data_IF_300671344841
#
_entry.id   IF_300671344841
#
_cell.length_a   1.000
_cell.length_b   1.000
_cell.length_c   1.000
_cell.angle_alpha   90.00
_cell.angle_beta   90.00
_cell.angle_gamma   90.00
#
_symmetry.space_group_name_H-M   'P 1'
#
loop_
_entity.id
_entity.type
_entity.pdbx_description
1 polymer ?
#
# COMPACT_ATOMS: atom_id res chain seq x y z
N UNK A 1 -2.70 27.07 8.22
CA UNK A 1 -1.78 26.63 7.79
C UNK A 1 -1.25 26.73 6.31
N UNK A 2 -0.40 26.91 5.50
CA UNK A 2 0.07 27.57 4.46
C UNK A 2 -0.15 26.15 3.15
N UNK A 3 -0.85 26.32 2.22
CA UNK A 3 -1.36 25.11 1.00
C UNK A 3 -0.04 24.61 0.71
N UNK A 4 1.35 24.78 0.90
CA UNK A 4 1.91 23.88 0.34
C UNK A 4 2.61 23.34 1.86
N UNK A 5 2.67 24.05 2.78
CA UNK A 5 3.07 23.21 4.26
C UNK A 5 2.21 21.88 4.41
N UNK A 6 0.85 22.39 4.11
CA UNK A 6 -0.29 21.06 3.98
C UNK A 6 -0.25 19.87 3.20
N UNK A 7 0.38 20.36 1.95
CA UNK A 7 0.45 19.40 1.22
C UNK A 7 1.93 18.26 1.53
N UNK A 8 2.83 19.39 1.65
CA UNK A 8 3.79 18.33 2.49
C UNK A 8 3.85 17.52 3.73
N UNK A 9 2.93 18.31 4.91
CA UNK A 9 2.48 16.96 5.91
C UNK A 9 1.68 15.78 5.78
N UNK A 10 0.39 16.30 4.53
CA UNK A 10 0.15 15.00 4.01
C UNK A 10 0.83 14.28 3.51
N UNK A 11 1.68 14.08 2.65
CA UNK A 11 2.60 13.63 1.43
C UNK A 11 3.36 12.57 2.68
N UNK A 12 3.76 13.12 3.87
CA UNK A 12 4.72 12.07 4.88
C UNK A 12 3.81 11.22 5.49
N UNK A 13 2.54 11.33 5.52
CA UNK A 13 1.20 10.72 6.00
C UNK A 13 1.08 9.85 5.42
N UNK A 14 0.71 10.06 3.66
CA UNK A 14 0.34 9.21 2.74
C UNK A 14 1.77 8.27 2.53
N UNK A 15 3.06 8.42 2.87
CA UNK A 15 4.17 7.50 2.72
C UNK A 15 4.31 6.74 4.16
N UNK A 16 3.40 7.28 4.75
CA UNK A 16 3.75 6.25 6.47
C UNK A 16 2.35 4.75 5.95
N UNK A 17 1.33 5.87 5.37
CA UNK A 17 0.05 4.55 5.18
C UNK A 17 0.51 3.68 3.67
N UNK A 18 1.66 4.13 2.83
CA UNK A 18 2.22 3.20 1.81
C UNK A 18 2.81 2.61 2.80
N UNK A 19 3.82 2.71 3.88
CA UNK A 19 4.72 1.55 4.12
C UNK A 19 3.38 0.86 5.31
N UNK A 20 2.81 1.11 5.70
CA UNK A 20 1.58 0.25 6.29
C UNK A 20 0.81 -0.72 5.61
N UNK A 21 0.72 -0.20 4.20
CA UNK A 21 0.17 -1.52 3.15
C UNK A 21 1.18 -2.32 3.13
N UNK A 22 2.28 -1.99 2.41
CA UNK A 22 3.24 -2.85 1.87
C UNK A 22 3.41 -4.37 3.13
N UNK A 23 3.41 -3.54 4.39
CA UNK A 23 3.86 -4.26 5.57
C UNK A 23 3.08 -5.65 5.98
N UNK A 24 1.28 -4.89 5.99
CA UNK A 24 0.58 -6.03 6.29
C UNK A 24 0.11 -6.64 4.73
N UNK A 25 0.23 -6.18 3.69
CA UNK A 25 0.11 -6.95 2.37
C UNK A 25 1.04 -8.39 2.34
N UNK A 26 2.18 -7.82 2.80
CA UNK A 26 3.67 -9.09 2.16
C UNK A 26 2.80 -9.52 3.39
N UNK A 27 2.82 -9.54 4.74
CA UNK A 27 2.34 -10.59 5.66
C UNK A 27 1.33 -11.20 5.86
N UNK A 28 0.57 -10.84 4.55
CA UNK A 28 -1.11 -11.53 4.60
C UNK A 28 0.02 -12.67 4.02
N UNK A 29 0.28 -12.30 2.84
CA UNK A 29 0.87 -13.59 1.66
C UNK A 29 0.98 -14.28 2.10
N UNK A 30 2.52 -14.24 3.21
CA UNK A 30 3.41 -15.39 3.35
C UNK A 30 2.88 -15.84 4.77
N UNK A 31 1.45 -15.17 5.49
CA UNK A 31 0.92 -16.25 6.10
C UNK A 31 -0.28 -16.97 5.41
N UNK A 32 -0.19 -16.66 4.16
CA UNK A 32 -1.74 -17.47 3.12
C UNK A 32 -2.68 -16.59 3.53
N UNK A 33 -3.72 -16.06 2.44
CA UNK A 33 -4.75 -14.91 2.97
C UNK A 33 -5.98 -15.49 3.11
N UNK A 34 -5.79 -17.19 2.87
CA UNK A 34 -7.15 -18.28 3.16
C UNK A 34 -6.75 -18.20 4.44
N UNK A 35 -5.93 -18.15 5.43
CA UNK A 35 -5.87 -18.49 6.83
C UNK A 35 -6.55 -17.41 7.72
N UNK A 36 -7.08 -17.42 8.43
CA UNK A 36 -7.70 -16.70 9.54
C UNK A 36 -6.47 -15.37 9.86
N UNK A 37 -5.42 -15.73 9.78
CA UNK A 37 -4.28 -14.40 10.21
C UNK A 37 -4.21 -13.91 8.85
N UNK A 38 -3.86 -14.59 7.50
CA UNK A 38 -3.74 -13.63 6.91
C UNK A 38 -4.85 -12.57 6.53
N UNK A 39 -5.83 -13.57 6.11
CA UNK A 39 -7.15 -13.07 5.95
C UNK A 39 -7.41 -11.65 6.72
N UNK A 40 -7.08 -11.46 8.12
CA UNK A 40 -7.14 -10.17 9.42
C UNK A 40 -6.09 -9.44 8.79
N UNK A 41 -4.67 -9.98 8.12
CA UNK A 41 -4.04 -9.12 7.77
C UNK A 41 -4.19 -8.64 6.68
N UNK A 42 -4.51 -8.70 5.90
CA UNK A 42 -4.95 -8.23 4.14
C UNK A 42 -6.23 -7.13 4.72
N UNK A 43 -7.57 -7.57 5.67
CA UNK A 43 -8.16 -6.81 5.56
C UNK A 43 -7.54 -5.38 6.43
N UNK A 44 -6.56 -5.31 6.75
CA UNK A 44 -6.07 -3.99 7.36
C UNK A 44 -5.32 -3.24 6.37
N UNK A 45 -4.46 -4.18 5.39
CA UNK A 45 -3.69 -3.24 4.23
C UNK A 45 -4.91 -2.43 3.46
N UNK A 46 -6.00 -3.03 3.46
CA UNK A 46 -7.32 -2.64 2.62
C UNK A 46 -8.08 -1.54 3.14
N UNK A 47 -7.81 -1.39 4.93
CA UNK A 47 -8.09 -0.35 5.36
C UNK A 47 -7.25 1.23 4.83
N UNK A 48 -5.60 0.57 5.05
CA UNK A 48 -4.68 1.16 4.95
C UNK A 48 -4.48 2.31 3.46
N UNK A 49 -5.04 1.09 2.51
CA UNK A 49 -5.08 1.34 0.84
C UNK A 49 -6.02 2.74 1.19
N UNK A 50 -7.55 2.60 1.79
CA UNK A 50 -8.38 3.46 2.03
C UNK A 50 -7.92 5.05 2.30
N UNK A 51 -6.72 4.89 3.52
CA UNK A 51 -6.26 6.30 4.14
C UNK A 51 -5.28 6.60 2.87
N UNK A 52 -4.55 6.02 2.97
CA UNK A 52 -3.28 6.51 1.57
C UNK A 52 -4.25 7.09 0.13
N UNK A 53 -5.69 6.55 -0.19
CA UNK A 53 -6.44 6.85 -1.20
C UNK A 53 -6.75 8.46 -1.02
N UNK A 54 -7.49 8.73 0.60
CA UNK A 54 -8.27 9.57 0.88
C UNK A 54 -7.13 10.95 0.71
N UNK A 55 -5.79 10.49 1.65
CA UNK A 55 -4.87 11.62 1.40
C UNK A 55 -4.44 11.84 -0.22
N UNK A 56 -4.06 10.71 -0.26
CA UNK A 56 -4.21 11.12 -1.99
C UNK A 56 -4.79 12.08 -2.90
N UNK A 57 -6.43 12.30 -3.12
CA UNK A 57 -7.24 12.86 -3.33
C UNK A 57 -7.14 14.17 -2.98
N UNK A 58 -6.82 14.28 -1.69
CA UNK A 58 -6.90 15.61 -0.96
C UNK A 58 -5.21 16.38 -0.91
N UNK A 59 -4.38 15.73 -1.39
CA UNK A 59 -3.09 15.96 -2.40
C UNK A 59 -3.31 16.85 -3.58
N UNK A 60 -4.27 15.89 -4.20
CA UNK A 60 -4.51 15.99 -5.73
C UNK A 60 -5.63 17.11 -6.06
N UNK A 61 -6.41 17.26 -4.98
CA UNK A 61 -7.10 18.66 -5.22
C UNK A 61 -6.72 19.61 -4.79
N UNK A 62 -5.19 19.47 -3.69
CA UNK A 62 -4.66 20.92 -3.58
C UNK A 62 -3.78 21.50 -4.58
N UNK A 63 -4.02 20.87 -5.47
CA UNK A 63 -3.02 20.85 -6.98
C UNK A 63 -1.25 20.13 -6.51
N UNK A 64 -1.07 18.99 -5.48
CA UNK A 64 0.33 18.57 -4.97
C UNK A 64 0.25 17.76 -5.88
N UNK A 65 1.65 17.15 -5.64
CA UNK A 65 1.86 15.74 -6.31
C UNK A 65 2.32 14.73 -5.16
N UNK A 66 1.12 13.74 -4.97
CA UNK A 66 1.18 12.30 -4.45
C UNK A 66 2.81 11.87 -4.17
N UNK A 67 3.09 11.38 -3.13
CA UNK A 67 4.61 10.69 -3.05
C UNK A 67 4.44 9.48 -2.85
N UNK A 68 4.52 8.89 -4.15
CA UNK A 68 4.81 7.49 -4.68
C UNK A 68 5.26 6.32 -3.39
N UNK A 69 6.37 6.83 -2.29
CA UNK A 69 7.62 6.09 -1.84
C UNK A 69 7.33 6.09 -0.67
N UNK A 70 7.16 4.68 -0.16
CA UNK A 70 6.37 4.04 1.35
C UNK A 70 8.13 4.99 2.40
N UNK A 71 7.47 5.56 3.18
CA UNK A 71 8.25 5.80 4.46
C UNK A 71 8.89 4.24 5.01
N UNK A 72 9.85 4.75 5.52
CA UNK A 72 10.72 3.61 6.57
C UNK A 72 9.45 2.96 7.63
N UNK A 73 9.39 1.48 7.52
CA UNK A 73 8.81 1.08 8.85
C UNK A 73 9.61 0.38 9.87
N UNK A 74 9.12 0.87 10.85
CA UNK A 74 9.82 -0.25 12.05
C UNK A 74 9.66 -0.94 12.44
N UNK A 75 10.16 -1.97 11.98
CA UNK A 75 9.66 -3.78 11.71
C UNK A 75 11.33 -4.87 12.41
N UNK A 76 10.79 -5.34 13.59
CA UNK A 76 11.31 -6.56 13.76
C UNK A 76 11.05 -7.84 13.61
N UNK A 77 11.59 -8.56 12.46
CA UNK A 77 11.32 -9.84 11.59
C UNK A 77 11.50 -11.04 12.75
N UNK A 78 12.21 -10.85 13.88
CA UNK A 78 13.17 -11.61 14.54
C UNK A 78 11.25 -12.83 14.90
N UNK A 79 10.56 -12.97 15.17
CA UNK A 79 9.62 -14.17 15.16
C UNK A 79 8.17 -13.39 14.89
N UNK A 80 7.08 -14.06 14.70
CA UNK A 80 5.25 -13.47 14.81
C UNK A 80 5.19 -12.39 16.12
N UNK A 81 6.07 -12.73 17.47
CA UNK A 81 5.61 -12.33 18.58
C UNK A 81 6.07 -10.86 18.30
N UNK A 82 7.42 -10.38 17.73
CA UNK A 82 7.94 -9.37 17.13
C UNK A 82 7.37 -8.25 16.55
N UNK A 83 6.84 -9.15 15.55
CA UNK A 83 6.45 -8.32 14.39
C UNK A 83 5.06 -7.79 14.68
N UNK A 84 4.52 -8.45 15.35
CA UNK A 84 3.14 -7.80 15.67
C UNK A 84 2.74 -6.75 16.63
N UNK A 85 4.12 -6.70 17.56
CA UNK A 85 4.62 -6.15 18.65
C UNK A 85 4.83 -4.70 17.88
N UNK A 86 5.71 -5.01 17.08
CA UNK A 86 6.14 -3.80 16.02
C UNK A 86 4.55 -3.08 15.37
N UNK A 87 3.91 -3.74 14.88
CA UNK A 87 2.64 -3.06 14.40
C UNK A 87 1.47 -2.20 15.87
N UNK A 88 1.51 -3.26 16.74
CA UNK A 88 0.94 -2.67 17.78
C UNK A 88 2.18 -0.81 18.31
N UNK A 89 3.22 -1.06 18.38
CA UNK A 89 3.98 0.57 19.08
C UNK A 89 3.90 1.42 17.10
N UNK A 90 3.71 1.30 16.12
CA UNK A 90 3.93 1.61 15.40
C UNK A 90 2.32 2.54 14.79
N UNK A 91 1.08 1.50 15.28
CA UNK A 91 -0.17 2.32 14.76
C UNK A 91 -0.82 3.15 16.69
N UNK A 92 0.13 2.81 17.76
CA UNK A 92 0.09 3.58 18.72
C UNK A 92 0.42 5.36 18.45
N UNK A 93 1.79 4.68 17.76
CA UNK A 93 2.18 6.60 17.68
C UNK A 93 1.55 7.13 16.89
N UNK A 94 1.16 6.57 15.30
CA UNK A 94 0.16 7.00 14.66
C UNK A 94 -1.24 8.32 15.35
N UNK A 95 -2.15 7.54 16.53
CA UNK A 95 -2.69 8.56 17.21
C UNK A 95 -2.59 10.05 17.69
N UNK A 96 -1.60 9.88 18.45
CA UNK A 96 -1.33 11.33 18.93
C UNK A 96 -0.67 12.26 17.57
N UNK A 97 0.44 11.31 16.37
CA UNK A 97 0.48 12.16 15.25
C UNK A 97 -0.74 12.75 14.28
N UNK A 98 -1.72 12.11 14.29
CA UNK A 98 -2.71 12.29 13.22
C UNK A 98 -3.48 13.35 14.09
N UNK A 99 -3.50 13.53 15.70
CA UNK A 99 -4.66 14.22 16.29
C UNK A 99 -3.77 15.28 16.16
N UNK A 100 -2.56 15.93 16.43
CA UNK A 100 -1.87 16.64 16.03
C UNK A 100 -1.82 17.51 15.44
N UNK A 101 -1.95 16.82 13.96
CA UNK A 101 -2.21 17.56 12.79
C UNK A 101 -3.82 17.90 12.72
N UNK A 102 -4.36 17.21 12.92
CA UNK A 102 -5.76 17.79 12.67
C UNK A 102 -5.82 19.25 13.33
N UNK A 103 -5.49 19.34 14.62
CA UNK A 103 -5.39 20.58 15.38
C UNK A 103 -4.64 21.82 14.33
N UNK A 104 -3.90 21.45 13.69
CA UNK A 104 -3.30 22.49 12.59
C UNK A 104 -4.26 22.86 11.54
N UNK A 105 -5.32 22.50 11.01
CA UNK A 105 -5.82 22.35 10.24
C UNK A 105 -7.11 23.07 10.33
N UNK A 106 -7.28 23.93 9.29
CA UNK A 106 -8.76 24.84 9.70
C UNK A 106 -9.56 24.28 8.58
N UNK A 107 -9.60 23.33 7.59
CA UNK A 107 -10.29 22.79 6.70
C UNK A 107 -11.05 21.46 7.67
N UNK A 108 -12.44 21.71 7.41
CA UNK A 108 -13.24 20.43 8.11
C UNK A 108 -13.42 19.51 7.77
N UNK A 109 -13.14 19.19 6.40
CA UNK A 109 -13.12 17.50 6.02
C UNK A 109 -11.80 17.22 6.10
N UNK A 110 -10.60 17.61 5.42
CA UNK A 110 -9.04 17.28 6.17
C UNK A 110 -9.27 16.83 7.59
N UNK A 111 -9.73 17.77 8.37
CA UNK A 111 -9.33 17.35 9.99
C UNK A 111 -10.29 15.95 9.76
N UNK A 112 -11.50 16.28 9.70
CA UNK A 112 -12.27 14.76 9.92
C UNK A 112 -11.23 13.75 9.25
N UNK A 113 -10.47 13.36 8.06
CA UNK A 113 -9.67 12.42 7.30
C UNK A 113 -8.54 11.92 8.48
N UNK A 114 -7.61 13.02 9.00
CA UNK A 114 -6.71 13.17 9.83
C UNK A 114 -7.24 12.31 11.37
N UNK A 115 -8.54 13.08 11.62
CA UNK A 115 -9.35 12.24 13.06
C UNK A 115 -9.58 10.52 13.10
N UNK A 116 -10.09 10.20 11.76
CA UNK A 116 -10.57 9.06 11.02
C UNK A 116 -9.10 8.20 11.38
N UNK A 117 -8.01 8.52 10.57
CA UNK A 117 -6.71 7.80 10.79
C UNK A 117 -6.32 7.37 11.81
N UNK A 118 -6.47 8.19 13.00
CA UNK A 118 -5.91 8.17 13.94
C UNK A 118 -7.12 7.26 15.11
N UNK A 119 -8.57 7.53 14.69
CA UNK A 119 -9.21 6.17 14.95
C UNK A 119 -9.36 4.90 14.43
N UNK A 120 -8.63 4.86 13.47
CA UNK A 120 -8.69 3.76 12.99
C UNK A 120 -7.27 3.03 12.89
N UNK A 121 -5.83 3.71 13.51
CA UNK A 121 -4.74 3.40 14.06
C UNK A 121 -5.27 3.16 15.28
N UNK A 122 -5.89 3.17 16.31
CA UNK A 122 -6.01 2.85 17.55
C UNK A 122 -6.88 1.66 17.27
N UNK A 123 -7.79 1.41 16.39
CA UNK A 123 -8.63 -0.20 15.99
C UNK A 123 -7.69 -1.18 15.76
N UNK A 124 -6.57 -0.57 14.65
CA UNK A 124 -6.10 -1.49 14.66
C UNK A 124 -4.65 -1.96 15.11
N UNK A 125 -3.98 -1.35 16.59
CA UNK A 125 -3.56 -1.28 17.63
C UNK A 125 -3.92 -2.29 18.22
N UNK A 126 -5.21 -2.39 18.39
CA UNK A 126 -6.02 -3.37 19.25
C UNK A 126 -6.33 -4.33 18.68
N UNK A 127 -6.22 -4.60 17.46
CA UNK A 127 -6.63 -5.51 16.42
C UNK A 127 -5.19 -6.74 16.32
N UNK A 128 -3.93 -5.97 15.94
CA UNK A 128 -2.83 -6.76 16.40
C UNK A 128 -2.58 -7.20 17.83
N UNK A 129 -2.48 -6.27 18.63
CA UNK A 129 -2.44 -6.82 20.20
C UNK A 129 -3.71 -7.99 20.50
N UNK A 130 -4.85 -8.12 20.15
CA UNK A 130 -5.61 -9.31 20.35
C UNK A 130 -5.04 -10.92 19.42
N UNK A 131 -4.25 -10.30 18.24
CA UNK A 131 -3.93 -11.34 17.51
C UNK A 131 -2.46 -11.57 18.53
N UNK A 132 -1.50 -10.98 18.42
CA UNK A 132 -0.54 -11.23 19.71
C UNK A 132 -0.85 -12.16 21.13
N UNK A 133 -1.66 -11.16 22.01
CA UNK A 133 -2.66 -11.96 23.12
C UNK A 133 -2.85 -13.56 22.59
N UNK A 134 -3.08 -13.73 21.71
CA UNK A 134 -3.94 -15.04 21.37
C UNK A 134 -2.55 -16.37 20.85
N UNK A 135 -1.51 -15.83 21.00
CA UNK A 135 -0.98 -16.84 20.06
C UNK A 135 -0.25 -17.71 21.13
N UNK A 136 -0.38 -18.76 20.68
CA UNK A 136 0.87 -19.93 21.61
C UNK A 136 1.97 -19.37 21.42
N UNK A 137 3.03 -20.10 22.61
CA UNK A 137 4.03 -19.80 22.47
C UNK A 137 4.92 -20.62 21.37
N UNK A 138 4.41 -21.76 20.44
CA UNK A 138 5.56 -22.11 19.37
C UNK A 138 4.63 -20.84 17.99
N UNK A 139 3.68 -20.28 18.21
CA UNK A 139 3.17 -19.43 16.99
C UNK A 139 4.10 -18.51 17.37
N UNK A 140 4.04 -17.68 18.26
CA UNK A 140 4.51 -16.86 18.65
C UNK A 140 6.52 -16.65 18.47
N UNK A 141 7.04 -17.64 18.74
CA UNK A 141 8.16 -17.98 17.79
C UNK A 141 8.53 -18.39 16.48
N UNK A 142 7.87 -19.21 16.25
CA UNK A 142 7.67 -19.22 14.70
C UNK A 142 7.67 -17.58 13.64
N UNK A 143 8.26 -17.89 12.63
CA UNK A 143 8.42 -17.16 11.21
C UNK A 143 7.45 -17.12 10.17
N UNK A 144 6.68 -16.37 9.25
CA UNK A 144 5.78 -17.02 8.02
C UNK A 144 6.17 -17.72 6.83
N UNK A 145 7.00 -18.06 7.21
CA UNK A 145 8.32 -19.28 6.25
C UNK A 145 7.34 -20.21 5.33
N UNK A 146 7.80 -20.37 4.42
CA UNK A 146 7.30 -21.68 3.17
C UNK A 146 8.72 -22.08 2.83
N UNK A 147 8.68 -23.02 2.40
CA UNK A 147 9.95 -23.69 1.54
C UNK A 147 9.92 -23.20 0.09
N UNK A 148 10.85 -22.46 -0.84
CA UNK A 148 10.46 -22.18 -2.24
C UNK A 148 10.41 -23.36 -2.97
N UNK A 149 9.15 -23.94 -3.81
CA UNK A 149 9.59 -25.05 -4.66
C UNK A 149 9.37 -24.69 -5.79
N UNK A 150 10.02 -23.31 -6.62
CA UNK A 150 9.81 -22.87 -7.49
C UNK A 150 11.47 -22.82 -7.92
N UNK A 151 11.66 -22.50 -9.25
CA UNK A 151 12.62 -22.79 -10.13
C UNK A 151 13.34 -21.42 -9.60
N UNK A 152 14.88 -21.10 -9.07
CA UNK A 152 15.03 -19.97 -9.25
C UNK A 152 15.25 -18.53 -10.07
N UNK A 153 15.19 -19.35 -11.67
CA UNK A 153 15.05 -18.28 -12.88
C UNK A 153 13.54 -18.08 -12.89
N UNK A 154 12.67 -19.06 -12.29
CA UNK A 154 11.09 -18.50 -12.64
C UNK A 154 10.86 -17.70 -11.64
N UNK A 155 11.37 -17.60 -10.43
CA UNK A 155 10.89 -17.25 -9.35
C UNK A 155 11.35 -15.66 -9.58
N UNK A 156 12.62 -15.47 -9.90
CA UNK A 156 13.08 -14.06 -10.48
C UNK A 156 12.41 -13.03 -11.20
N UNK A 157 12.03 -14.27 -12.47
CA UNK A 157 11.25 -13.63 -13.70
C UNK A 157 9.71 -13.20 -13.12
N UNK A 158 9.03 -14.01 -11.75
CA UNK A 158 7.96 -13.83 -11.38
C UNK A 158 8.60 -11.60 -10.58
N UNK A 159 9.05 -11.81 -9.61
CA UNK A 159 9.23 -11.22 -9.12
C UNK A 159 9.89 -9.27 -9.82
N UNK A 160 10.07 -9.57 -10.87
CA UNK A 160 10.11 -8.22 -12.13
C UNK A 160 8.78 -8.02 -13.02
N UNK A 161 7.89 -9.15 -12.69
CA UNK A 161 6.32 -8.86 -13.14
C UNK A 161 5.95 -7.94 -11.64
N UNK A 162 5.69 -8.27 -11.01
CA UNK A 162 5.86 -7.67 -9.89
C UNK A 162 5.91 -6.63 -9.43
N UNK A 163 7.44 -5.87 -9.34
CA UNK A 163 7.66 -4.72 -9.35
C UNK A 163 7.33 -4.14 -10.32
N UNK A 164 7.15 -4.51 -12.02
CA UNK A 164 6.44 -3.76 -12.76
C UNK A 164 5.21 -3.50 -12.99
N UNK A 165 4.09 -4.64 -12.65
CA UNK A 165 2.49 -4.54 -12.43
C UNK A 165 2.27 -3.19 -11.45
N UNK A 166 3.35 -3.44 -9.89
CA UNK A 166 3.25 -2.50 -8.76
C UNK A 166 3.20 -1.12 -9.04
N UNK A 167 4.79 -0.88 -10.04
CA UNK A 167 4.67 0.64 -10.73
C UNK A 167 3.43 0.97 -11.83
N UNK A 168 2.70 0.22 -12.32
CA UNK A 168 2.12 0.39 -13.47
C UNK A 168 0.78 0.76 -12.85
N UNK A 169 -0.03 -0.04 -11.78
CA UNK A 169 -1.00 0.05 -10.52
C UNK A 169 -0.81 1.78 -9.85
N UNK A 170 0.55 1.77 -9.26
CA UNK A 170 1.09 3.32 -8.83
C UNK A 170 0.25 4.15 -9.94
N UNK A 171 1.38 4.28 -11.10
CA UNK A 171 1.14 5.33 -11.91
C UNK A 171 -0.18 5.52 -12.17
N UNK A 172 -1.76 4.54 -12.33
CA UNK A 172 -2.67 4.84 -12.06
C UNK A 172 -3.14 5.35 -11.60
N UNK A 173 -2.80 4.96 -10.22
CA UNK A 173 -3.79 5.34 -8.58
C UNK A 173 -2.81 6.87 -8.68
N UNK A 174 -1.79 7.49 -8.95
CA UNK A 174 -1.42 8.69 -9.13
C UNK A 174 -2.34 9.53 -9.95
N UNK A 175 -2.43 8.76 -10.78
CA UNK A 175 -3.08 9.92 -12.09
C UNK A 175 -4.43 9.59 -11.75
N UNK A 176 -5.07 9.27 -11.12
CA UNK A 176 -6.57 9.48 -10.67
C UNK A 176 -7.14 10.04 -9.61
N UNK A 177 -5.80 10.41 -8.82
CA UNK A 177 -5.87 11.74 -7.87
C UNK A 177 -5.48 12.89 -8.68
N UNK A 178 -4.39 13.24 -9.49
CA UNK A 178 -3.82 14.12 -9.99
C UNK A 178 -5.37 14.75 -10.86
N UNK A 179 -5.43 13.71 -12.08
CA UNK A 179 -6.56 13.79 -12.70
C UNK A 179 -8.05 13.88 -12.50
N UNK A 180 -8.18 14.20 -10.94
CA UNK A 180 -9.58 13.65 -10.24
C UNK A 180 -10.90 15.01 -10.95
N UNK A 181 -10.27 16.09 -11.36
CA UNK A 181 -10.99 17.08 -11.90
C UNK A 181 -11.48 16.80 -13.70
N UNK A 182 -10.95 15.92 -14.10
CA UNK A 182 -11.15 15.56 -16.04
C UNK A 182 -12.09 14.59 -15.82
N UNK A 183 -13.56 14.90 -14.83
CA UNK A 183 -14.89 14.28 -14.91
C UNK A 183 -14.81 12.41 -15.00
N UNK A 184 -15.14 11.97 -16.12
CA UNK A 184 -15.72 10.81 -15.84
C UNK A 184 -13.88 9.60 -16.09
N UNK A 185 -13.24 10.81 -16.49
CA UNK A 185 -11.94 9.95 -17.41
C UNK A 185 -10.91 9.42 -16.02
N UNK A 186 -11.01 10.51 -15.03
CA UNK A 186 -10.25 10.48 -13.37
C UNK A 186 -10.67 9.08 -12.49
N UNK A 187 -12.28 8.70 -12.49
CA UNK A 187 -12.55 7.64 -12.47
C UNK A 187 -12.64 6.00 -13.30
N UNK A 188 -12.19 6.44 -14.73
CA UNK A 188 -11.62 5.36 -15.27
C UNK A 188 -10.15 4.93 -14.93
N UNK A 189 -9.33 5.96 -14.99
CA UNK A 189 -8.07 5.99 -14.46
C UNK A 189 -8.28 4.78 -13.18
N UNK A 190 -8.70 4.89 -12.19
CA UNK A 190 -9.08 4.38 -10.63
C UNK A 190 -9.36 2.79 -11.50
N UNK A 191 -10.30 2.50 -12.44
CA UNK A 191 -10.77 1.32 -12.35
C UNK A 191 -9.47 0.50 -13.36
N UNK A 192 -8.68 1.27 -13.95
CA UNK A 192 -7.31 0.97 -14.35
C UNK A 192 -6.21 0.14 -13.55
N UNK A 193 -6.21 1.22 -12.18
CA UNK A 193 -5.83 1.02 -11.01
C UNK A 193 -5.97 -0.63 -10.35
N UNK A 194 -7.46 -0.43 -10.37
CA UNK A 194 -8.17 -1.81 -9.64
C UNK A 194 -7.84 -3.08 -10.31
N UNK A 195 -7.56 -2.60 -11.45
CA UNK A 195 -7.33 -4.37 -12.86
C UNK A 195 -5.91 -4.53 -12.43
N UNK A 196 -5.13 -3.39 -12.45
CA UNK A 196 -3.35 -3.67 -12.27
C UNK A 196 -3.41 -4.60 -10.76
N UNK A 197 -4.08 -4.08 -9.49
CA UNK A 197 -3.75 -4.43 -7.94
C UNK A 197 -4.57 -6.01 -7.98
N UNK A 198 -5.72 -6.41 -9.04
CA UNK A 198 -5.73 -7.77 -8.94
C UNK A 198 -5.08 -8.19 -9.96
N UNK A 199 -4.39 -8.04 -10.84
CA UNK A 199 -3.10 -8.36 -11.54
C UNK A 199 -1.62 -9.00 -10.72
N UNK A 200 -1.45 -7.33 -9.76
CA UNK A 200 -0.63 -7.38 -8.74
C UNK A 200 -0.78 -8.91 -7.65
N UNK A 201 -2.05 -8.84 -7.18
CA UNK A 201 -2.06 -9.47 -6.34
C UNK A 201 -2.06 -11.58 -6.71
N UNK A 202 -2.13 -12.08 -7.80
CA UNK A 202 -2.27 -12.74 -8.77
C UNK A 202 -0.55 -13.25 -8.49
N UNK A 203 0.08 -12.61 -8.77
CA UNK A 203 1.81 -12.57 -9.41
C UNK A 203 2.55 -12.35 -7.74
N UNK A 204 1.98 -11.72 -6.86
CA UNK A 204 2.90 -11.56 -5.38
C UNK A 204 2.35 -12.59 -4.73
N UNK A 205 1.15 -12.97 -4.61
CA UNK A 205 0.66 -14.04 -4.10
C UNK A 205 1.71 -15.15 -4.27
N UNK A 206 2.11 -15.60 -5.01
CA UNK A 206 2.93 -16.92 -6.31
C UNK A 206 3.87 -16.65 -5.28
N UNK A 207 4.95 -15.60 -5.59
CA UNK A 207 6.24 -15.51 -4.81
C UNK A 207 5.74 -15.90 -3.23
N UNK A 208 5.14 -15.28 -2.92
CA UNK A 208 5.20 -15.14 -1.10
C UNK A 208 4.76 -16.39 -0.69
N UNK A 209 3.75 -17.09 -1.57
CA UNK A 209 3.41 -18.67 -1.05
C UNK A 209 4.86 -19.49 -0.99
N UNK A 210 5.77 -19.09 -1.83
CA UNK A 210 7.11 -19.96 -1.53
C UNK A 210 7.74 -19.19 -0.94
N UNK A 211 7.61 -18.51 0.10
CA UNK A 211 8.17 -18.05 1.07
C UNK A 211 9.13 -17.20 0.98
N UNK A 212 8.86 -16.06 0.00
CA UNK A 212 9.65 -15.16 -0.36
C UNK A 212 9.12 -13.82 -0.71
N UNK A 213 9.25 -13.03 0.22
CA UNK A 213 8.84 -11.23 0.03
C UNK A 213 8.11 -10.85 -1.42
N UNK A 214 7.40 -10.38 -2.18
CA UNK A 214 7.10 -10.23 -3.00
C UNK A 214 7.75 -8.40 -3.16
N UNK A 215 8.67 -8.53 -4.72
CA UNK A 215 9.47 -7.18 -5.10
C UNK A 215 8.24 -5.88 -5.44
N UNK A 216 7.92 -5.41 -4.32
CA UNK A 216 6.74 -4.00 -4.67
C UNK A 216 8.07 -3.43 -4.52
N UNK A 217 9.00 -2.94 -5.44
CA UNK A 217 9.71 -2.08 -5.63
C UNK A 217 9.24 -1.11 -6.56
N UNK A 218 9.19 0.16 -6.32
CA UNK A 218 8.36 1.32 -7.52
C UNK A 218 9.75 1.73 -8.50
N UNK A 219 9.65 1.57 -9.59
CA UNK A 219 10.07 2.19 -10.97
C UNK A 219 9.72 3.45 -10.87
N UNK A 220 9.93 4.02 -12.28
CA UNK A 220 9.49 5.28 -12.71
C UNK A 220 8.51 5.80 -13.15
N UNK A 221 7.86 6.51 -12.18
CA UNK A 221 6.65 7.08 -12.54
C UNK A 221 6.39 8.43 -13.45
N UNK A 222 5.67 8.45 -14.26
CA UNK A 222 5.10 9.37 -14.83
C UNK A 222 4.41 10.67 -14.49
N UNK A 223 4.91 11.80 -13.70
CA UNK A 223 4.27 12.76 -13.30
C UNK A 223 3.95 13.98 -14.35
N UNK A 224 4.01 13.64 -15.56
CA UNK A 224 3.11 14.63 -16.62
C UNK A 224 1.94 15.15 -16.58
N UNK A 225 1.27 16.59 -16.45
CA UNK A 225 0.39 17.61 -16.07
C UNK A 225 -0.73 17.00 -17.00
N UNK A 226 -0.45 16.15 -18.53
CA UNK A 226 -0.90 15.85 -19.63
C UNK A 226 -1.99 14.98 -19.07
N UNK A 227 -3.16 14.69 -19.19
CA UNK A 227 -3.62 13.53 -18.69
C UNK A 227 -3.53 12.30 -20.21
N UNK A 228 -3.54 13.19 -21.74
CA UNK A 228 -3.07 12.45 -22.98
C UNK A 228 -1.94 12.05 -22.46
N UNK A 229 -0.49 12.48 -21.83
CA UNK A 229 0.36 11.31 -21.84
C UNK A 229 -0.17 10.41 -20.99
N UNK A 230 -0.58 10.53 -19.44
CA UNK A 230 -0.93 9.60 -18.92
C UNK A 230 -1.99 8.19 -19.37
N UNK A 231 -2.87 8.52 -20.20
CA UNK A 231 -3.56 7.61 -21.16
C UNK A 231 -2.57 6.74 -21.98
N UNK A 232 -1.74 7.71 -22.64
CA UNK A 232 -0.97 6.94 -24.05
C UNK A 232 -0.11 5.99 -23.33
N UNK A 233 0.52 6.55 -21.99
CA UNK A 233 1.37 5.26 -20.79
C UNK A 233 1.06 4.04 -20.66
N UNK A 234 -1.00 4.18 -20.05
CA UNK A 234 -1.87 2.89 -19.51
C UNK A 234 -1.71 1.99 -21.17
N UNK A 235 -2.12 2.53 -22.10
CA UNK A 235 -1.70 1.83 -23.27
C UNK A 235 -0.71 1.23 -23.97
N UNK A 236 0.24 2.03 -23.39
CA UNK A 236 1.94 1.08 -23.77
C UNK A 236 1.87 0.05 -22.59
N UNK A 237 1.72 0.30 -21.48
CA UNK A 237 1.93 -0.59 -20.56
C UNK A 237 0.81 -1.73 -20.91
N UNK A 238 -0.51 -1.57 -21.65
CA UNK A 238 -1.35 -2.88 -21.60
C UNK A 238 -0.61 -3.25 -22.88
N UNK A 239 -0.12 -2.83 -23.99
CA UNK A 239 0.50 -3.58 -25.29
C UNK A 239 2.06 -4.67 -24.36
N UNK A 240 2.47 -3.85 -23.33
CA UNK A 240 4.07 -4.75 -23.03
C UNK A 240 3.06 -5.94 -22.31
N UNK A 241 2.44 -5.67 -21.52
CA UNK A 241 1.79 -6.93 -20.69
C UNK A 241 1.15 -8.16 -21.41
N UNK A 242 0.44 -7.25 -22.70
CA UNK A 242 -0.02 -8.54 -24.03
C UNK A 242 1.11 -9.15 -24.25
N UNK A 243 2.32 -8.84 -24.50
CA UNK A 243 3.39 -9.30 -25.22
C UNK A 243 4.49 -9.85 -24.46
N UNK A 244 4.75 -9.62 -23.17
CA UNK A 244 5.12 -10.34 -22.12
C UNK A 244 4.10 -11.78 -22.16
N UNK A 245 2.86 -11.90 -21.93
CA UNK A 245 2.25 -12.51 -21.78
C UNK A 245 2.25 -13.94 -22.81
N UNK A 246 2.25 -13.02 -23.92
CA UNK A 246 2.34 -14.09 -24.92
C UNK A 246 3.74 -15.14 -24.91
N UNK A 247 4.47 -14.38 -24.24
CA UNK A 247 6.03 -15.31 -24.07
C UNK A 247 6.37 -15.75 -23.12
N UNK A 248 5.43 -15.71 -21.86
CA UNK A 248 5.55 -16.33 -20.49
C UNK A 248 5.33 -17.45 -20.48
#
# INVERSE_FOLDING_TARGET
MEKQELITMLNRDLADEHAAILRYLIHSYLEGEDTPLGASLLSRAREEMWHMHWLGMIIGRLGGEPNLAPAPYPYDPTNRATIFKSYVDYELKLIPHYNGEADKVDDPHIKRVLQREAWESEYHARKFQRILDKMTPEQAEGLPDEENELPEEFVERLQGLVASKYTEMLQHIRSSWVFQQESIVGWQLMDFAMTKMKQLAHLAEEVAENGIAPRFEVGKIDLSASIGTALKKGFEDVRGAREEHITF
#
